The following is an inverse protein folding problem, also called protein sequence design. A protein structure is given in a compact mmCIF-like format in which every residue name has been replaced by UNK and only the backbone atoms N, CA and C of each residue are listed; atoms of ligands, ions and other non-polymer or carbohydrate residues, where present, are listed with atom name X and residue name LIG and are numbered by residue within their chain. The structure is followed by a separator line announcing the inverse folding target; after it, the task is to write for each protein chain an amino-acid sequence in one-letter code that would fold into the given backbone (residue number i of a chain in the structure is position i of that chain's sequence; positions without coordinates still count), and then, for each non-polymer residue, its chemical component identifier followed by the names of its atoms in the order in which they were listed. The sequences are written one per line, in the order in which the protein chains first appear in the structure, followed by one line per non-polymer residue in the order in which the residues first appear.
data_IF_334448734319
#
_entry.id   IF_334448734319
#
_cell.length_a   1.000
_cell.length_b   1.000
_cell.length_c   1.000
_cell.angle_alpha   90.00
_cell.angle_beta   90.00
_cell.angle_gamma   90.00
#
_symmetry.space_group_name_H-M   'P 1'
#
loop_
_entity.id
_entity.type
_entity.pdbx_description
1 polymer ?
#
# COMPACT_ATOMS: atom_id res chain seq x y z
N UNK A 1 15.87 -12.89 -22.99
CA UNK A 1 14.19 -12.38 -23.04
C UNK A 1 13.26 -13.05 -22.98
N UNK A 2 12.48 -12.80 -21.21
CA UNK A 2 11.46 -13.79 -21.31
C UNK A 2 10.81 -12.66 -21.01
N UNK A 3 9.59 -13.01 -22.23
CA UNK A 3 8.26 -12.52 -22.03
C UNK A 3 7.33 -13.58 -20.97
N UNK A 4 7.68 -12.73 -19.91
CA UNK A 4 6.55 -13.16 -18.85
C UNK A 4 5.04 -13.13 -18.93
N UNK A 5 4.62 -13.75 -19.48
CA UNK A 5 3.37 -13.90 -19.94
C UNK A 5 2.31 -13.73 -18.32
N UNK A 6 2.02 -12.53 -18.47
CA UNK A 6 1.48 -12.03 -17.42
C UNK A 6 -0.36 -12.85 -17.11
N UNK A 7 0.06 -13.72 -16.32
CA UNK A 7 -0.81 -14.34 -15.62
C UNK A 7 -2.52 -13.08 -15.32
N UNK A 8 -3.31 -13.84 -16.05
CA UNK A 8 -4.84 -13.06 -15.72
C UNK A 8 -5.00 -12.55 -14.17
N UNK A 9 -5.03 -11.12 -14.09
CA UNK A 9 -5.56 -10.79 -12.68
C UNK A 9 -6.73 -11.85 -11.58
N UNK A 10 -6.47 -11.23 -10.83
CA UNK A 10 -7.42 -12.07 -10.14
C UNK A 10 -8.42 -11.12 -9.74
N UNK A 11 -8.01 -9.79 -9.53
CA UNK A 11 -9.35 -8.69 -9.67
C UNK A 11 -8.57 -7.62 -10.32
N UNK A 12 -9.54 -7.81 -11.28
CA UNK A 12 -9.27 -6.20 -12.30
C UNK A 12 -10.17 -5.00 -11.93
N UNK A 13 -9.69 -4.21 -11.56
CA UNK A 13 -10.66 -3.01 -11.14
C UNK A 13 -10.38 -1.98 -12.37
N UNK A 14 -11.66 -1.22 -12.69
CA UNK A 14 -11.08 0.00 -13.60
C UNK A 14 -12.49 1.01 -13.23
N UNK A 15 -11.87 2.10 -13.21
CA UNK A 15 -12.46 3.29 -13.04
C UNK A 15 -13.94 3.16 -11.59
N UNK A 16 -13.25 2.78 -10.23
CA UNK A 16 -14.51 2.36 -9.63
C UNK A 16 -14.77 3.49 -8.77
N UNK A 17 -16.43 3.83 -8.76
CA UNK A 17 -16.47 4.67 -7.41
C UNK A 17 -17.27 4.22 -6.72
N UNK A 18 -17.16 5.03 -5.75
CA UNK A 18 -18.48 4.46 -4.47
C UNK A 18 -18.77 5.83 -3.72
N UNK A 19 -20.39 6.51 -4.29
CA UNK A 19 -20.41 7.96 -3.50
C UNK A 19 -21.52 7.59 -2.47
N UNK A 20 -21.56 8.07 -0.94
CA UNK A 20 -22.48 8.06 -0.59
C UNK A 20 -23.36 9.17 -0.33
N UNK A 21 -24.10 9.39 -0.29
CA UNK A 21 -25.61 10.49 -0.35
C UNK A 21 -26.41 10.61 -1.42
N UNK A 22 -27.33 11.37 -1.24
CA UNK A 22 -28.62 11.79 -1.40
C UNK A 22 -28.59 11.56 -3.31
N UNK A 23 -27.70 12.37 -3.77
CA UNK A 23 -27.07 12.44 -5.03
C UNK A 23 -26.29 11.65 -5.91
N UNK A 24 -25.89 10.38 -5.12
CA UNK A 24 -24.61 9.59 -5.12
C UNK A 24 -24.66 9.13 -7.01
N UNK A 25 -25.37 9.13 -7.54
CA UNK A 25 -25.24 8.30 -8.88
C UNK A 25 -24.83 9.50 -9.86
N UNK A 26 -25.40 10.52 -9.53
CA UNK A 26 -25.43 11.93 -10.44
C UNK A 26 -23.66 12.07 -10.49
N UNK A 27 -22.65 11.91 -9.28
CA UNK A 27 -21.37 12.58 -9.11
C UNK A 27 -20.45 11.43 -10.41
N UNK A 28 -20.57 10.41 -10.58
CA UNK A 28 -19.28 9.83 -11.45
C UNK A 28 -19.93 9.78 -13.01
N UNK A 29 -19.23 10.43 -13.42
CA UNK A 29 -19.60 10.74 -14.85
C UNK A 29 -19.94 12.32 -15.06
N UNK A 30 -20.04 13.40 -14.20
CA UNK A 30 -20.22 14.70 -14.18
C UNK A 30 -18.81 15.33 -14.00
N UNK A 31 -18.15 15.79 -15.26
CA UNK A 31 -17.18 16.59 -14.94
C UNK A 31 -16.86 17.97 -13.72
N UNK A 32 -18.03 18.54 -13.74
CA UNK A 32 -18.14 19.47 -12.74
C UNK A 32 -18.14 18.96 -11.05
N UNK A 33 -18.60 17.59 -10.93
CA UNK A 33 -17.98 17.35 -9.89
C UNK A 33 -16.69 16.01 -9.67
N UNK A 34 -16.33 15.75 -10.53
CA UNK A 34 -15.14 14.76 -10.88
C UNK A 34 -14.02 15.18 -10.30
N UNK A 35 -13.24 16.72 -10.28
CA UNK A 35 -12.80 17.53 -10.54
C UNK A 35 -12.36 18.08 -9.07
N UNK A 36 -13.56 18.27 -8.01
CA UNK A 36 -13.63 18.65 -7.15
C UNK A 36 -12.91 18.52 -5.66
N UNK A 37 -12.70 19.04 -4.87
CA UNK A 37 -12.07 18.45 -3.75
C UNK A 37 -13.28 17.88 -2.43
N UNK A 38 -12.63 16.82 -1.72
CA UNK A 38 -13.62 16.31 -1.12
C UNK A 38 -14.89 17.38 -0.01
N UNK A 39 -13.98 18.28 0.33
CA UNK A 39 -14.82 19.23 0.96
C UNK A 39 -15.70 20.21 -0.29
N UNK A 40 -15.37 20.41 -1.29
CA UNK A 40 -16.22 21.48 -2.36
C UNK A 40 -17.67 20.27 -2.55
N UNK A 41 -17.04 18.67 -2.68
CA UNK A 41 -18.37 18.33 -3.73
C UNK A 41 -19.01 17.87 -2.21
N UNK A 42 -18.78 17.54 -0.95
CA UNK A 42 -19.77 17.65 -0.27
C UNK A 42 -20.46 18.76 -0.03
N UNK A 43 -20.01 19.92 0.29
CA UNK A 43 -20.81 21.46 0.18
C UNK A 43 -21.92 21.37 -0.69
N UNK A 44 -21.66 21.08 -2.12
CA UNK A 44 -22.10 21.43 -3.50
C UNK A 44 -23.32 20.57 -3.35
N UNK A 45 -23.42 18.94 -3.05
CA UNK A 45 -23.61 17.83 -3.36
C UNK A 45 -24.66 17.03 -2.25
N UNK A 46 -23.81 17.55 -1.10
CA UNK A 46 -24.14 16.88 0.59
C UNK A 46 -23.74 14.98 -0.16
N UNK A 47 -22.91 14.82 -0.69
CA UNK A 47 -22.02 13.68 -1.05
C UNK A 47 -20.88 13.26 -0.52
N UNK A 48 -20.66 12.34 -0.15
CA UNK A 48 -19.07 11.94 0.01
C UNK A 48 -18.79 10.89 -1.03
N UNK A 49 -17.45 11.04 -1.84
CA UNK A 49 -17.14 9.95 -2.60
C UNK A 49 -16.06 9.48 -1.84
N UNK A 50 -15.96 8.08 -1.47
CA UNK A 50 -15.28 7.45 -0.60
C UNK A 50 -14.28 6.30 -1.34
N UNK A 51 -14.81 6.37 -2.73
CA UNK A 51 -13.63 5.35 -3.79
C UNK A 51 -14.06 6.36 -4.69
N UNK A 52 -12.84 7.05 -5.61
CA UNK A 52 -12.72 7.64 -6.71
C UNK A 52 -12.07 7.43 -7.90
N UNK A 53 -12.58 7.37 -9.23
CA UNK A 53 -11.82 6.82 -10.51
C UNK A 53 -11.40 5.88 -10.47
N UNK A 54 -10.57 4.82 -8.73
CA UNK A 54 -10.03 4.06 -8.79
C UNK A 54 -9.51 2.68 -9.60
N UNK A 55 -8.39 2.54 -10.14
CA UNK A 55 -7.70 1.38 -11.40
C UNK A 55 -6.25 0.72 -10.52
N UNK A 56 -7.10 -0.63 -10.43
CA UNK A 56 -5.57 -1.37 -10.41
C UNK A 56 -6.31 -2.22 -10.60
N UNK A 57 -5.01 -3.83 -10.61
CA UNK A 57 -5.12 -5.03 -10.84
C UNK A 57 -4.33 -5.88 -9.67
N UNK A 58 -4.52 -6.78 -9.35
CA UNK A 58 -4.72 -7.42 -8.08
C UNK A 58 -3.97 -9.06 -8.74
N UNK A 59 -2.62 -9.64 -8.80
CA UNK A 59 -2.20 -10.80 -9.65
C UNK A 59 -2.12 -12.22 -8.52
N UNK A 60 -2.53 -12.80 -9.24
CA UNK A 60 -2.36 -14.31 -8.41
C UNK A 60 -1.38 -14.83 -7.59
N UNK A 61 -1.25 -15.04 -6.32
CA UNK A 61 -0.27 -14.89 -5.31
C UNK A 61 0.39 -13.80 -4.96
N UNK A 62 0.18 -12.43 -5.47
CA UNK A 62 0.35 -11.37 -4.78
C UNK A 62 -0.77 -11.00 -3.27
N UNK A 63 0.46 -10.28 -2.23
CA UNK A 63 0.31 -9.53 -1.34
C UNK A 63 -0.09 -8.06 -1.91
N UNK A 64 -1.30 -7.18 -2.40
CA UNK A 64 -0.95 -6.20 -2.38
C UNK A 64 -1.78 -5.51 -1.41
N UNK A 65 -1.07 -4.38 -0.79
CA UNK A 65 -1.53 -3.49 0.09
C UNK A 65 -2.20 -2.42 -0.06
N UNK A 66 -3.26 -1.61 0.66
CA UNK A 66 -3.51 -1.15 0.19
C UNK A 66 -4.12 0.24 1.75
N UNK A 67 -2.97 1.58 1.34
CA UNK A 67 -2.87 1.94 2.58
C UNK A 67 -3.08 3.07 2.64
N UNK A 68 -2.97 4.08 3.74
CA UNK A 68 -3.29 5.69 3.47
C UNK A 68 -4.05 5.89 4.91
N UNK A 69 -4.56 7.81 5.39
CA UNK A 69 -5.19 7.78 6.50
C UNK A 69 -6.42 7.32 6.47
N UNK A 70 -6.86 7.53 8.24
CA UNK A 70 -8.23 7.18 8.02
C UNK A 70 -9.22 8.27 7.40
N UNK A 71 -10.31 7.67 7.19
CA UNK A 71 -11.07 7.92 6.21
C UNK A 71 -10.80 7.85 4.91
N UNK A 72 -9.38 7.68 3.96
CA UNK A 72 -8.82 7.58 2.91
C UNK A 72 -9.93 6.87 1.75
N UNK A 73 -11.00 6.26 2.53
CA UNK A 73 -11.59 5.23 1.68
C UNK A 73 -11.00 3.75 1.31
N UNK A 74 -10.07 3.01 2.00
CA UNK A 74 -9.60 1.55 2.17
C UNK A 74 -10.81 0.36 2.23
N UNK A 75 -11.08 0.69 3.33
CA UNK A 75 -12.27 -0.32 3.79
C UNK A 75 -13.41 -0.19 2.92
N UNK A 76 -14.01 0.59 2.13
CA UNK A 76 -14.86 1.05 1.28
C UNK A 76 -14.68 0.27 -0.06
N UNK A 77 -13.03 0.49 -0.59
CA UNK A 77 -12.40 0.16 -1.75
C UNK A 77 -12.38 -1.37 -1.64
N UNK A 78 -12.09 -2.19 -0.35
CA UNK A 78 -11.95 -3.57 -0.46
C UNK A 78 -13.56 -3.92 0.44
N UNK A 79 -14.68 -3.77 0.82
CA UNK A 79 -15.63 -3.88 0.84
C UNK A 79 -16.36 -3.78 -0.87
N UNK A 80 -15.85 -3.27 -1.49
CA UNK A 80 -16.76 -2.96 -3.21
C UNK A 80 -15.75 -4.22 -4.06
N UNK A 81 -14.88 -4.46 -3.52
CA UNK A 81 -14.29 -6.01 -4.06
C UNK A 81 -15.21 -7.35 -3.95
N UNK A 82 -15.77 -7.53 -2.60
CA UNK A 82 -16.67 -8.31 -2.31
C UNK A 82 -18.08 -8.57 -2.55
N UNK A 83 -18.61 -7.06 -2.89
CA UNK A 83 -19.43 -6.10 -3.28
C UNK A 83 -20.42 -6.10 -1.55
N UNK A 84 -19.74 -5.94 -1.10
CA UNK A 84 -20.65 -5.89 0.27
C UNK A 84 -21.38 -4.99 0.66
N UNK A 85 -20.42 -3.77 -0.08
CA UNK A 85 -20.72 -2.37 -0.39
C UNK A 85 -21.23 -2.39 -2.24
N UNK A 86 -22.01 -2.31 -2.30
CA UNK A 86 -22.62 -1.75 -4.14
C UNK A 86 -21.53 -0.80 -4.04
N UNK A 87 -20.86 -0.62 -5.43
CA UNK A 87 -19.91 0.26 -6.04
C UNK A 87 -20.92 0.95 -6.93
N UNK A 88 -21.09 2.87 -6.87
CA UNK A 88 -21.85 3.37 -7.77
C UNK A 88 -21.58 3.56 -9.36
N UNK A 89 -20.34 3.36 -9.43
CA UNK A 89 -20.13 3.02 -11.29
C UNK A 89 -18.31 2.32 -11.28
N UNK A 90 -17.92 2.02 -12.75
CA UNK A 90 -17.10 1.20 -12.79
C UNK A 90 -17.30 -0.30 -13.20
N UNK A 91 -16.08 -0.89 -13.26
CA UNK A 91 -16.48 -2.47 -13.40
C UNK A 91 -15.22 -2.95 -12.66
N UNK A 92 -15.97 -4.25 -12.09
CA UNK A 92 -15.21 -5.44 -11.11
C UNK A 92 -15.31 -6.53 -11.81
N UNK A 93 -14.26 -7.02 -12.28
CA UNK A 93 -13.99 -8.27 -12.75
C UNK A 93 -13.11 -9.13 -11.02
N UNK A 94 -13.37 -10.55 -11.24
CA UNK A 94 -12.63 -11.33 -10.01
C UNK A 94 -12.93 -12.47 -11.04
N UNK A 95 -11.16 -13.70 -11.23
CA UNK A 95 -11.00 -14.56 -12.42
C UNK A 95 -11.45 -14.57 -13.36
N UNK A 96 -12.16 -13.50 -14.37
CA UNK A 96 -12.33 -12.73 -15.51
C UNK A 96 -14.13 -12.84 -15.50
N UNK A 97 -14.79 -13.03 -14.33
CA UNK A 97 -16.13 -13.09 -14.38
C UNK A 97 -16.34 -11.40 -13.53
N UNK A 98 -17.79 -10.90 -14.14
CA UNK A 98 -18.18 -9.95 -14.31
C UNK A 98 -18.78 -9.86 -12.26
N UNK A 99 -17.69 -9.42 -11.16
CA UNK A 99 -19.14 -8.98 -10.13
C UNK A 99 -19.94 -8.17 -10.11
N UNK A 100 -20.30 -7.72 -10.72
CA UNK A 100 -20.78 -6.46 -10.49
C UNK A 100 -22.37 -7.20 -11.20
N UNK A 101 -22.52 -7.75 -12.19
CA UNK A 101 -22.98 -8.66 -13.08
C UNK A 101 -24.42 -9.71 -12.25
N UNK A 102 -22.94 -10.22 -11.69
CA UNK A 102 -23.53 -11.76 -10.21
C UNK A 102 -25.03 -11.10 -9.63
N UNK A 103 -26.11 -12.65 -9.92
CA UNK A 103 -27.20 -12.11 -8.95
C UNK A 103 -26.92 -12.80 -7.84
N UNK A 104 -27.68 -12.87 -6.65
CA UNK A 104 -27.59 -12.98 -5.30
C UNK A 104 -27.15 -14.47 -4.88
N UNK A 105 -27.58 -15.22 -5.85
CA UNK A 105 -26.95 -16.83 -5.60
C UNK A 105 -25.04 -16.89 -5.82
N UNK A 106 -24.66 -16.14 -6.78
CA UNK A 106 -23.90 -16.18 -8.00
C UNK A 106 -22.80 -15.73 -6.15
N UNK A 107 -22.90 -14.72 -6.24
CA UNK A 107 -22.41 -13.80 -4.99
C UNK A 107 -21.77 -14.05 -3.48
N UNK A 108 -23.36 -15.37 -3.38
CA UNK A 108 -23.11 -15.81 -2.13
C UNK A 108 -22.15 -17.19 -2.48
N UNK A 109 -22.21 -17.95 -3.37
CA UNK A 109 -21.47 -18.65 -3.77
C UNK A 109 -19.42 -18.15 -3.66
N UNK A 110 -19.40 -17.27 -4.54
CA UNK A 110 -18.00 -16.20 -4.33
C UNK A 110 -17.71 -16.36 -3.13
N UNK A 111 -18.67 -15.69 -2.59
CA UNK A 111 -18.50 -15.13 -0.75
C UNK A 111 -17.75 -16.31 -0.13
N UNK A 112 -18.14 -17.74 -0.47
CA UNK A 112 -18.69 -18.73 0.66
C UNK A 112 -17.39 -20.03 0.27
N UNK A 113 -16.85 -19.85 -0.82
CA UNK A 113 -15.60 -20.85 -1.57
C UNK A 113 -14.43 -19.79 -1.87
N UNK A 114 -14.51 -18.56 -2.48
CA UNK A 114 -13.24 -17.96 -3.60
C UNK A 114 -12.78 -16.93 -2.63
N UNK A 115 -13.57 -15.52 -1.64
CA UNK A 115 -13.12 -15.04 -1.41
C UNK A 115 -14.24 -14.69 0.23
N UNK A 116 -12.54 -14.33 1.03
CA UNK A 116 -12.66 -14.26 2.45
C UNK A 116 -12.66 -13.04 2.74
N UNK A 117 -13.26 -12.55 4.00
CA UNK A 117 -12.86 -11.59 4.85
C UNK A 117 -13.10 -10.83 5.89
N UNK A 118 -11.18 -10.63 6.55
CA UNK A 118 -11.51 -10.55 7.86
C UNK A 118 -11.74 -8.99 8.14
N UNK A 119 -12.47 -8.78 8.61
CA UNK A 119 -12.91 -7.61 9.67
C UNK A 119 -12.20 -6.87 10.76
N UNK A 120 -12.01 -5.66 10.44
CA UNK A 120 -11.54 -4.57 11.53
C UNK A 120 -12.48 -5.10 12.99
N UNK A 121 -13.29 -5.18 13.02
CA UNK A 121 -14.40 -5.48 14.19
C UNK A 121 -14.81 -6.76 14.03
N UNK A 122 -13.99 -8.01 14.49
CA UNK A 122 -13.88 -9.41 14.06
C UNK A 122 -15.28 -9.93 13.93
N UNK A 123 -16.39 -9.06 14.26
CA UNK A 123 -17.89 -9.92 14.31
C UNK A 123 -18.07 -11.02 14.45
N UNK A 124 -17.57 -11.72 15.81
CA UNK A 124 -17.59 -12.94 16.30
C UNK A 124 -18.93 -13.27 16.75
N UNK A 125 -20.11 -14.26 16.91
CA UNK A 125 -20.46 -14.69 17.03
C UNK A 125 -20.84 -14.70 18.37
N UNK A 126 -21.49 -13.96 19.74
CA UNK A 126 -21.54 -14.00 20.77
C UNK A 126 -22.39 -15.48 21.40
N UNK A 127 -23.15 -15.84 20.67
CA UNK A 127 -23.67 -16.91 21.18
C UNK A 127 -23.17 -18.34 20.98
N UNK A 128 -21.69 -18.19 20.29
CA UNK A 128 -21.11 -19.82 20.22
C UNK A 128 -19.75 -19.56 20.74
N UNK A 129 -19.36 -20.67 20.63
CA UNK A 129 -17.83 -20.48 21.54
C UNK A 129 -17.00 -20.43 20.66
N UNK A 130 -15.53 -20.22 21.05
CA UNK A 130 -14.49 -20.09 20.00
C UNK A 130 -14.49 -20.99 18.78
N UNK A 131 -14.33 -22.40 18.93
CA UNK A 131 -14.69 -23.44 18.21
C UNK A 131 -15.27 -23.37 17.19
N UNK A 132 -17.10 -23.03 17.76
CA UNK A 132 -17.99 -22.83 16.95
C UNK A 132 -18.15 -21.71 15.86
N UNK A 133 -17.02 -20.62 16.04
CA UNK A 133 -16.94 -19.17 15.77
C UNK A 133 -16.21 -19.88 14.26
N UNK A 134 -14.95 -20.12 14.62
CA UNK A 134 -14.28 -20.50 13.91
C UNK A 134 -14.22 -21.59 12.52
N UNK A 135 -15.38 -22.96 12.81
CA UNK A 135 -15.90 -24.14 12.26
C UNK A 135 -17.35 -23.12 11.61
N UNK A 136 -17.72 -21.88 11.73
CA UNK A 136 -18.74 -21.33 11.43
C UNK A 136 -18.43 -21.33 9.29
N UNK A 137 -17.18 -20.76 9.15
CA UNK A 137 -17.42 -21.07 7.38
C UNK A 137 -17.80 -22.30 6.77
N UNK A 138 -16.92 -23.21 7.57
CA UNK A 138 -17.04 -25.01 7.04
C UNK A 138 -18.69 -25.40 7.23
N UNK A 139 -19.41 -24.62 8.26
CA UNK A 139 -20.92 -25.42 8.70
C UNK A 139 -21.02 -24.72 7.50
N UNK A 140 -21.13 -23.60 7.45
CA UNK A 140 -21.98 -22.73 5.62
C UNK A 140 -21.49 -23.11 4.26
N UNK A 141 -20.46 -23.89 4.16
CA UNK A 141 -19.88 -24.48 3.29
C UNK A 141 -20.51 -26.09 3.13
N UNK A 142 -21.13 -26.66 3.93
CA UNK A 142 -21.74 -27.88 4.37
C UNK A 142 -20.76 -29.02 4.59
N UNK A 143 -20.06 -28.70 5.31
CA UNK A 143 -18.97 -30.17 5.60
C UNK A 143 -19.26 -30.57 7.25
N UNK A 144 -19.27 -31.60 7.38
CA UNK A 144 -19.70 -32.33 8.43
C UNK A 144 -19.29 -32.01 9.72
N UNK A 145 -19.96 -32.49 10.84
CA UNK A 145 -19.75 -31.50 12.19
C UNK A 145 -18.08 -32.41 12.78
N UNK A 146 -18.01 -33.71 12.84
CA UNK A 146 -17.24 -34.08 13.17
C UNK A 146 -15.58 -33.31 12.00
N UNK A 147 -15.58 -33.58 11.28
CA UNK A 147 -14.23 -32.82 10.22
C UNK A 147 -14.50 -31.24 10.67
N UNK A 148 -15.71 -30.40 10.29
CA UNK A 148 -14.96 -29.20 11.01
C UNK A 148 -14.60 -27.99 12.03
N UNK A 149 -14.88 -29.61 13.10
CA UNK A 149 -13.96 -29.24 14.82
C UNK A 149 -12.61 -29.67 14.88
N UNK A 150 -12.64 -30.49 13.75
CA UNK A 150 -11.12 -31.13 13.87
C UNK A 150 -10.03 -29.96 13.21
N UNK A 151 -10.65 -29.24 11.90
CA UNK A 151 -10.25 -28.63 11.87
C UNK A 151 -10.18 -27.00 12.02
N UNK A 152 -10.91 -26.70 12.82
CA UNK A 152 -11.48 -25.56 13.16
C UNK A 152 -10.54 -25.74 14.92
N UNK A 153 -10.13 -26.95 15.56
CA UNK A 153 -9.47 -27.03 16.50
C UNK A 153 -7.91 -27.07 16.34
N UNK A 154 -7.53 -27.24 15.20
CA UNK A 154 -5.94 -27.14 14.69
C UNK A 154 -5.67 -25.79 14.40
N UNK A 155 -6.98 -24.73 14.10
CA UNK A 155 -6.64 -23.67 13.88
C UNK A 155 -6.45 -22.90 14.89
N UNK A 156 -7.43 -23.40 15.73
CA UNK A 156 -7.73 -22.18 17.25
C UNK A 156 -5.85 -22.63 17.80
N UNK A 157 -5.75 -23.57 18.00
CA UNK A 157 -4.17 -24.05 18.62
C UNK A 157 -3.05 -23.37 17.66
N UNK A 158 -3.48 -22.99 15.83
CA UNK A 158 -2.00 -22.73 15.32
C UNK A 158 -2.04 -20.92 15.76
N UNK A 159 -3.57 -20.34 16.15
CA UNK A 159 -3.61 -18.95 16.74
C UNK A 159 -2.91 -18.86 18.13
N UNK A 160 -2.11 -19.77 18.73
CA UNK A 160 -2.10 -19.54 20.56
C UNK A 160 -3.11 -19.51 21.25
N UNK A 161 -4.35 -20.53 20.43
CA UNK A 161 -5.80 -20.24 21.68
C UNK A 161 -5.67 -21.27 22.40
N UNK A 162 -5.00 -22.67 22.14
CA UNK A 162 -5.00 -23.91 23.13
C UNK A 162 -5.98 -24.03 24.48
N UNK A 163 -6.61 -24.76 24.71
CA UNK A 163 -7.81 -24.56 25.82
C UNK A 163 -8.86 -23.29 25.56
N UNK A 164 -9.08 -22.60 24.87
CA UNK A 164 -9.90 -21.55 24.87
C UNK A 164 -11.43 -22.08 23.88
N UNK A 165 -10.69 -23.10 23.22
CA UNK A 165 -11.92 -23.39 22.09
C UNK A 165 -13.14 -23.52 22.67
N UNK A 166 -14.00 -23.92 24.27
CA UNK A 166 -15.15 -23.73 24.81
C UNK A 166 -15.53 -22.25 25.01
N UNK A 167 -14.76 -21.25 25.36
CA UNK A 167 -15.23 -20.03 25.51
C UNK A 167 -15.93 -19.34 24.71
N UNK A 168 -16.54 -18.26 25.37
CA UNK A 168 -17.49 -17.35 24.36
C UNK A 168 -16.59 -16.38 24.30
N UNK A 169 -16.72 -15.26 23.20
CA UNK A 169 -16.55 -14.64 22.89
C UNK A 169 -16.19 -13.35 23.75
N UNK A 170 -17.04 -13.08 24.96
CA UNK A 170 -17.24 -12.66 26.03
C UNK A 170 -16.63 -12.51 26.95
N UNK A 171 -15.92 -13.71 26.82
CA UNK A 171 -15.03 -14.67 28.26
C UNK A 171 -13.22 -14.07 27.54
N UNK A 172 -12.70 -13.39 26.78
CA UNK A 172 -11.66 -13.25 25.58
C UNK A 172 -11.41 -11.56 25.65
N UNK A 173 -10.26 -11.72 25.74
CA UNK A 173 -9.68 -10.27 25.47
C UNK A 173 -9.46 -10.00 24.01
N UNK A 174 -9.78 -8.43 23.80
CA UNK A 174 -9.70 -7.86 22.17
C UNK A 174 -8.76 -8.71 21.61
N UNK A 175 -7.42 -8.60 21.69
CA UNK A 175 -6.29 -9.23 21.05
C UNK A 175 -6.57 -10.92 21.07
N UNK A 176 -7.39 -11.80 22.00
CA UNK A 176 -7.91 -13.09 21.58
C UNK A 176 -9.12 -13.13 20.92
N UNK A 177 -10.25 -12.33 20.72
CA UNK A 177 -11.00 -12.33 20.20
C UNK A 177 -10.73 -11.90 18.72
N UNK A 178 -9.80 -11.09 18.26
CA UNK A 178 -9.09 -10.89 17.12
C UNK A 178 -8.15 -11.70 16.42
N UNK A 179 -7.88 -12.66 17.20
CA UNK A 179 -7.01 -14.01 17.12
C UNK A 179 -8.39 -15.13 16.74
N UNK A 180 -9.44 -15.41 17.07
CA UNK A 180 -10.47 -15.99 16.61
C UNK A 180 -11.21 -15.54 15.46
N UNK A 181 -11.34 -14.12 14.89
CA UNK A 181 -11.70 -13.79 13.53
C UNK A 181 -10.41 -14.17 12.53
N UNK A 182 -9.18 -14.34 12.88
CA UNK A 182 -8.12 -14.74 11.80
C UNK A 182 -8.60 -16.09 11.56
N UNK A 183 -8.64 -17.07 12.60
CA UNK A 183 -8.50 -18.47 12.44
C UNK A 183 -9.99 -18.59 12.05
N UNK A 184 -11.00 -18.28 11.97
CA UNK A 184 -12.10 -17.89 11.42
C UNK A 184 -11.62 -17.88 9.89
N UNK A 185 -11.21 -17.04 9.30
CA UNK A 185 -11.30 -16.39 8.19
C UNK A 185 -10.14 -17.87 7.23
N UNK A 186 -8.77 -18.33 8.11
CA UNK A 186 -8.21 -19.05 7.31
C UNK A 186 -8.68 -20.46 7.63
N UNK A 187 -9.62 -21.26 8.25
CA UNK A 187 -10.22 -22.04 8.35
C UNK A 187 -10.69 -22.58 7.53
N UNK A 188 -11.09 -21.45 6.35
CA UNK A 188 -11.64 -21.86 5.82
C UNK A 188 -11.26 -22.25 3.96
N UNK A 189 -10.33 -21.50 4.22
CA UNK A 189 -9.10 -21.97 3.09
C UNK A 189 -9.39 -21.29 1.65
N UNK A 190 -9.23 -20.22 1.36
CA UNK A 190 -10.35 -19.70 0.37
C UNK A 190 -8.87 -19.02 -0.54
N UNK A 191 -9.49 -19.32 -1.80
CA UNK A 191 -7.93 -18.87 -2.96
C UNK A 191 -7.46 -17.30 -2.71
N UNK A 192 -8.47 -16.63 -2.11
CA UNK A 192 -8.59 -14.88 -1.82
C UNK A 192 -8.37 -14.67 -0.84
N UNK A 193 -7.99 -14.13 0.26
CA UNK A 193 -8.20 -13.45 1.48
C UNK A 193 -7.89 -11.68 1.65
N UNK A 194 -8.91 -11.23 1.90
CA UNK A 194 -9.34 -9.65 2.24
C UNK A 194 -9.15 -9.31 3.70
N UNK A 195 -8.12 -8.51 3.99
CA UNK A 195 -8.16 -8.49 5.34
C UNK A 195 -8.07 -6.95 5.77
N UNK A 196 -8.96 -6.04 6.73
CA UNK A 196 -9.16 -5.05 6.80
C UNK A 196 -8.74 -4.24 8.46
N UNK A 197 -7.87 -4.32 8.22
CA UNK A 197 -6.88 -3.82 9.55
C UNK A 197 -6.93 -4.64 10.19
N UNK A 198 -6.70 -5.93 10.10
CA UNK A 198 -6.87 -7.75 10.97
C UNK A 198 -5.51 -7.48 11.68
N UNK A 199 -4.80 -6.19 12.02
CA UNK A 199 -3.63 -6.56 13.21
C UNK A 199 -3.76 -4.98 13.95
N UNK A 200 -4.40 -4.15 13.77
CA UNK A 200 -4.46 -2.91 14.30
C UNK A 200 -4.76 -2.91 16.15
N UNK A 201 -5.55 -3.70 16.47
CA UNK A 201 -5.89 -4.14 17.93
C UNK A 201 -4.87 -5.40 18.71
N UNK A 202 -4.06 -5.64 17.63
CA UNK A 202 -3.20 -6.95 18.71
C UNK A 202 -1.54 -5.85 19.19
N UNK A 203 -1.53 -6.65 20.33
CA UNK A 203 -0.47 -6.21 20.77
C UNK A 203 1.12 -6.86 20.12
N UNK A 204 2.12 -5.77 19.98
CA UNK A 204 3.27 -6.21 19.20
C UNK A 204 3.90 -7.59 18.89
N UNK A 205 4.18 -8.37 20.02
CA UNK A 205 4.55 -9.65 20.10
C UNK A 205 3.26 -10.18 19.20
N UNK A 206 2.29 -10.69 19.65
CA UNK A 206 1.87 -11.47 18.99
C UNK A 206 0.98 -10.86 17.26
N UNK A 207 0.95 -9.22 17.11
CA UNK A 207 1.39 -9.09 15.74
C UNK A 207 1.89 -9.39 14.67
N UNK A 208 3.43 -9.36 15.15
CA UNK A 208 4.68 -10.06 15.09
C UNK A 208 4.47 -11.09 14.41
N UNK A 209 4.02 -12.17 15.30
CA UNK A 209 3.66 -13.77 15.11
C UNK A 209 2.72 -13.78 13.76
N UNK A 210 1.33 -13.22 14.04
CA UNK A 210 0.78 -13.21 13.06
C UNK A 210 0.83 -12.39 11.36
N UNK A 211 1.70 -11.65 11.64
CA UNK A 211 2.57 -11.57 10.26
C UNK A 211 3.57 -12.28 9.75
N UNK A 212 4.15 -13.09 10.25
CA UNK A 212 4.80 -14.22 10.19
C UNK A 212 4.15 -15.08 9.85
N UNK A 213 2.85 -15.81 9.88
CA UNK A 213 1.71 -16.19 9.45
C UNK A 213 1.52 -15.98 8.26
N UNK A 214 1.22 -14.93 8.09
CA UNK A 214 0.56 -14.40 6.44
C UNK A 214 1.37 -14.33 5.54
N UNK A 215 2.55 -14.12 6.21
CA UNK A 215 4.00 -14.16 4.91
C UNK A 215 4.32 -15.64 4.74
N UNK A 216 4.35 -16.85 5.98
CA UNK A 216 4.74 -18.22 5.28
C UNK A 216 3.00 -18.70 4.89
N UNK A 217 1.95 -18.23 4.83
CA UNK A 217 0.93 -18.59 4.09
C UNK A 217 0.49 -17.77 2.30
N UNK A 218 1.40 -16.58 2.43
CA UNK A 218 1.92 -16.41 1.21
C UNK A 218 2.85 -16.95 0.42
N UNK A 219 4.19 -17.08 1.18
CA UNK A 219 5.21 -17.68 0.17
C UNK A 219 4.90 -19.28 -0.03
N UNK A 220 4.30 -20.15 1.11
CA UNK A 220 3.88 -21.67 0.92
C UNK A 220 3.04 -22.16 0.48
N UNK A 221 1.85 -21.59 0.26
CA UNK A 221 0.92 -21.57 -0.11
C UNK A 221 0.31 -20.95 -1.64
N UNK A 222 1.19 -19.86 -2.03
CA UNK A 222 0.64 -18.86 -3.31
C UNK A 222 -0.86 -18.25 -2.91
N UNK A 223 -1.03 -17.62 -1.94
CA UNK A 223 -2.45 -17.39 -1.57
C UNK A 223 -2.35 -15.88 -2.07
N UNK A 224 -3.56 -15.70 -2.79
CA UNK A 224 -3.97 -14.50 -2.81
C UNK A 224 -4.01 -13.37 -1.55
N UNK A 225 -3.68 -11.95 -1.45
CA UNK A 225 -4.23 -11.59 -0.05
C UNK A 225 -4.56 -10.10 -0.78
N UNK A 226 -4.99 -9.34 -0.49
CA UNK A 226 -5.59 -7.78 -0.65
C UNK A 226 -5.50 -6.98 1.02
N UNK A 227 -4.66 -6.68 1.97
CA UNK A 227 -4.46 -6.38 2.85
C UNK A 227 -4.65 -4.74 3.21
N UNK A 228 -5.31 -4.15 3.95
CA UNK A 228 -5.70 -3.23 4.36
C UNK A 228 -4.46 -2.40 5.76
N UNK A 229 -3.80 -2.05 5.99
CA UNK A 229 -3.01 -1.04 6.96
C UNK A 229 -3.66 0.59 6.67
N UNK A 230 -2.78 1.09 8.08
CA UNK A 230 -2.85 2.22 7.79
C UNK A 230 -0.93 2.23 8.55
N UNK A 231 -0.69 1.36 8.92
CA UNK A 231 0.85 0.95 9.09
C UNK A 231 2.09 1.09 8.21
N UNK A 232 2.88 2.03 7.78
CA UNK A 232 3.85 1.56 6.90
C UNK A 232 4.65 0.67 7.25
N UNK A 233 4.81 0.15 8.60
CA UNK A 233 6.08 -0.62 8.80
C UNK A 233 5.29 -2.31 8.14
N UNK A 234 3.88 -2.45 8.19
CA UNK A 234 2.98 -3.32 7.93
C UNK A 234 3.37 -3.58 6.34
N UNK A 235 2.40 -2.50 6.01
CA UNK A 235 2.99 -2.55 4.45
C UNK A 235 4.38 -3.09 3.54
N UNK A 236 5.62 -2.48 4.45
CA UNK A 236 6.76 -2.49 3.46
C UNK A 236 7.30 -4.11 4.05
N UNK A 237 6.74 -4.83 4.89
CA UNK A 237 7.30 -6.06 5.49
C UNK A 237 6.32 -6.82 4.90
N UNK A 238 5.08 -6.90 4.56
CA UNK A 238 3.83 -7.74 3.94
C UNK A 238 3.98 -7.88 2.23
N UNK A 239 3.56 -6.45 1.59
CA UNK A 239 3.35 -6.04 0.72
C UNK A 239 4.21 -6.30 -0.76
N UNK A 240 4.02 -6.81 -1.48
CA UNK A 240 4.49 -7.57 -2.75
C UNK A 240 4.26 -5.84 -3.31
N UNK A 241 2.96 -5.14 -3.59
CA UNK A 241 2.71 -3.81 -4.09
C UNK A 241 1.62 -2.94 -3.51
N UNK A 242 1.88 -1.75 -2.88
CA UNK A 242 1.45 -0.80 -2.15
C UNK A 242 0.71 0.05 -2.91
N UNK A 243 -0.53 0.49 -2.98
CA UNK A 243 -1.45 1.22 -3.48
C UNK A 243 -1.73 2.36 -2.24
N UNK A 244 -1.46 3.88 -2.26
CA UNK A 244 -1.62 4.76 -1.34
C UNK A 244 -2.74 5.42 -1.78
N UNK A 245 -3.54 5.45 -0.82
CA UNK A 245 -4.91 6.74 -1.08
C UNK A 245 -5.12 7.98 -0.29
N UNK A 246 -5.32 8.57 -0.68
CA UNK A 246 -5.75 9.85 0.40
C UNK A 246 -7.73 10.51 -0.66
N UNK A 247 -7.97 10.84 -0.01
CA UNK A 247 -9.64 11.68 -0.23
C UNK A 247 -10.18 10.67 -1.23
N UNK A 248 -10.30 9.10 -1.27
CA UNK A 248 -11.07 8.03 -2.10
C UNK A 248 -10.19 7.79 -3.24
N UNK A 249 -9.11 8.81 -3.42
CA UNK A 249 -8.05 8.39 -4.87
C UNK A 249 -6.79 8.04 -4.53
N UNK A 250 -6.62 7.27 -5.60
CA UNK A 250 -4.87 6.68 -5.72
C UNK A 250 -3.80 7.91 -5.28
N UNK A 251 -3.30 7.82 -4.92
CA UNK A 251 -1.66 8.27 -4.78
C UNK A 251 -0.77 7.93 -5.59
N UNK A 252 -0.37 7.09 -5.43
CA UNK A 252 0.65 6.22 -5.82
C UNK A 252 0.67 4.61 -6.05
N UNK A 253 1.26 3.92 -6.54
CA UNK A 253 0.71 2.51 -6.29
C UNK A 253 2.12 2.02 -7.29
N UNK A 254 2.86 0.72 -6.52
CA UNK A 254 4.40 0.69 -6.85
C UNK A 254 4.57 -0.75 -5.53
N UNK A 255 5.90 -0.81 -6.05
CA UNK A 255 6.80 -1.57 -4.83
C UNK A 255 7.17 -1.49 -3.49
N UNK A 256 7.27 -1.88 -2.38
CA UNK A 256 7.90 -0.76 -1.09
C UNK A 256 9.08 0.29 -1.49
N UNK A 257 9.89 -0.45 -2.03
CA UNK A 257 11.33 0.27 -2.85
C UNK A 257 10.73 1.10 -3.79
N UNK A 258 9.53 1.48 -4.84
CA UNK A 258 9.35 2.50 -5.12
C UNK A 258 8.79 3.38 -4.35
N UNK A 259 8.16 3.23 -3.32
CA UNK A 259 7.13 3.83 -2.90
C UNK A 259 8.18 4.70 -1.51
N UNK A 260 9.10 4.14 -1.29
CA UNK A 260 10.31 4.84 -0.36
C UNK A 260 11.42 5.68 -1.34
N UNK A 261 11.89 4.99 -2.39
CA UNK A 261 12.84 5.40 -2.98
C UNK A 261 11.93 6.63 -4.20
N UNK A 262 11.09 6.45 -4.27
CA UNK A 262 10.56 7.47 -5.14
C UNK A 262 9.18 7.90 -5.19
N UNK A 263 9.07 8.50 -4.09
CA UNK A 263 7.61 9.20 -3.91
C UNK A 263 6.91 9.94 -4.87
N UNK A 264 5.70 9.92 -5.25
CA UNK A 264 5.40 10.86 -5.60
C UNK A 264 4.59 12.19 -5.88
N UNK A 265 4.45 12.32 -4.33
CA UNK A 265 4.00 14.21 -4.20
C UNK A 265 5.23 13.58 -2.56
N UNK A 266 4.44 15.09 -1.81
CA UNK A 266 5.27 15.77 -0.44
C UNK A 266 4.32 14.64 0.16
N UNK A 267 2.94 14.16 -0.20
CA UNK A 267 2.05 13.22 0.99
C UNK A 267 3.06 12.35 1.06
N UNK A 268 2.92 11.16 -0.24
CA UNK A 268 3.84 10.19 -0.16
C UNK A 268 5.40 10.09 1.15
N UNK A 269 5.88 11.55 0.77
CA UNK A 269 7.62 11.77 0.91
C UNK A 269 7.03 11.71 2.70
N UNK A 270 6.31 12.44 3.25
CA UNK A 270 6.17 12.56 4.61
C UNK A 270 5.61 11.12 4.95
N UNK A 271 4.72 10.19 4.52
CA UNK A 271 4.73 8.70 5.02
C UNK A 271 5.88 8.37 5.35
N UNK A 272 7.06 8.17 4.29
CA UNK A 272 8.16 7.40 4.08
C UNK A 272 9.57 8.11 4.73
N UNK A 273 9.21 9.06 5.92
CA UNK A 273 9.93 9.97 5.96
C UNK A 273 11.01 9.12 7.03
N UNK A 274 10.25 8.56 7.86
CA UNK A 274 11.09 7.33 8.89
C UNK A 274 11.03 5.97 8.61
N UNK A 275 10.89 5.92 7.24
CA UNK A 275 11.50 4.77 7.42
C UNK A 275 12.73 4.63 6.92
N UNK A 276 13.38 3.07 7.41
CA UNK A 276 14.74 2.83 7.69
C UNK A 276 14.97 2.22 6.08
N UNK A 277 15.90 3.19 5.18
CA UNK A 277 16.05 2.71 4.16
C UNK A 277 16.54 1.46 3.61
N UNK A 278 17.67 1.00 4.87
CA UNK A 278 18.34 -0.04 4.40
C UNK A 278 17.33 -1.27 4.76
N UNK A 279 16.26 -1.43 4.73
CA UNK A 279 15.75 -2.69 5.12
C UNK A 279 14.39 -2.56 3.87
N UNK A 280 14.40 -1.64 2.94
CA UNK A 280 13.62 -1.69 1.80
C UNK A 280 14.69 -1.70 0.79
N UNK A 281 15.40 -1.00 0.21
CA UNK A 281 15.94 -0.66 -0.52
C UNK A 281 17.04 -2.20 -1.14
N UNK A 282 16.88 -2.15 -1.96
CA UNK A 282 17.92 -3.53 -3.14
C UNK A 282 19.05 -2.85 -2.65
N UNK A 283 19.96 -4.24 -3.00
CA UNK A 283 21.30 -3.94 -3.60
C UNK A 283 21.29 -3.30 -4.92
N UNK A 284 20.45 -3.76 -5.40
CA UNK A 284 20.61 -3.86 -7.51
C UNK A 284 20.54 -2.41 -6.88
N UNK A 285 19.91 -1.92 -6.32
CA UNK A 285 19.80 0.04 -6.53
C UNK A 285 20.91 0.96 -6.11
N UNK A 286 21.58 0.40 -4.70
CA UNK A 286 22.47 0.50 -4.75
C UNK A 286 23.64 0.52 -5.09
N UNK A 287 24.02 -0.31 -5.81
CA UNK A 287 25.20 -0.66 -6.39
C UNK A 287 26.04 0.22 -7.45
N UNK A 288 27.41 0.11 -7.20
CA UNK A 288 28.38 0.82 -8.47
C UNK A 288 28.82 -0.75 -9.45
N UNK A 289 29.24 0.23 -10.57
CA UNK A 289 30.25 -0.37 -11.52
C UNK A 289 31.43 -0.92 -10.62
N UNK A 290 31.52 -1.94 -10.60
CA UNK A 290 33.21 -3.00 -9.96
C UNK A 290 34.48 -2.20 -10.31
N UNK A 291 35.45 -2.13 -9.14
CA UNK A 291 36.59 -1.83 -10.21
C UNK A 291 37.57 -2.57 -10.44
N UNK A 292 38.76 -2.74 -10.99
CA UNK A 292 40.13 -3.56 -11.03
C UNK A 292 40.05 -4.27 -10.03
N UNK A 293 40.06 -5.75 -9.96
CA UNK A 293 40.09 -6.66 -8.74
C UNK A 293 38.96 -6.82 -7.99
N UNK A 294 38.11 -6.41 -7.77
CA UNK A 294 37.40 -6.19 -7.20
C UNK A 294 35.85 -7.66 -7.12
N UNK A 295 36.15 -7.95 -8.74
CA UNK A 295 35.42 -8.98 -9.41
C UNK A 295 35.51 -10.22 -8.25
N UNK A 296 36.49 -10.24 -8.08
CA UNK A 296 36.61 -11.83 -7.32
C UNK A 296 36.26 -11.87 -6.19
N UNK A 297 36.62 -10.64 -5.13
CA UNK A 297 36.39 -10.57 -4.06
C UNK A 297 35.69 -10.69 -2.98
N UNK A 298 35.19 -10.75 -1.94
CA UNK A 298 33.67 -10.39 -0.88
C UNK A 298 32.73 -10.95 -1.52
N UNK A 299 31.99 -11.00 -0.46
CA UNK A 299 30.88 -11.89 0.00
C UNK A 299 29.55 -11.50 -1.80
N UNK A 300 29.17 -12.59 -2.10
CA UNK A 300 27.95 -12.22 -3.18
C UNK A 300 26.77 -12.26 -2.62
N UNK A 301 25.96 -11.60 -3.11
CA UNK A 301 24.84 -10.94 -2.53
C UNK A 301 24.14 -11.41 -4.19
N UNK A 302 22.23 -11.95 -3.99
CA UNK A 302 21.63 -11.05 -4.94
C UNK A 302 20.84 -10.10 -5.49
N UNK A 303 20.57 -10.06 -6.11
CA UNK A 303 19.99 -8.41 -6.77
C UNK A 303 18.95 -7.80 -5.84
N UNK A 304 18.41 -9.00 -5.77
CA UNK A 304 17.47 -8.38 -4.51
C UNK A 304 17.52 -8.48 -2.87
N UNK A 305 19.11 -8.92 -2.80
CA UNK A 305 19.14 -8.55 -0.94
C UNK A 305 18.73 -7.33 -0.76
N UNK A 306 18.63 -6.92 0.62
CA UNK A 306 18.11 -5.44 1.15
C UNK A 306 20.12 -5.10 1.34
N UNK A 307 19.90 -4.15 1.61
CA UNK A 307 20.97 -2.97 1.93
C UNK A 307 21.60 -3.56 3.35
N UNK A 308 20.67 -3.94 4.18
CA UNK A 308 20.91 -3.83 5.18
C UNK A 308 22.33 -5.41 5.70
N UNK A 309 21.46 -6.40 4.36
CA UNK A 309 22.20 -7.58 4.43
C UNK A 309 23.50 -7.41 3.71
N UNK A 310 23.39 -6.46 3.14
CA UNK A 310 24.86 -5.67 2.37
C UNK A 310 25.34 -5.29 3.31
N UNK A 311 25.21 -4.33 4.38
CA UNK A 311 25.76 -3.79 5.46
C UNK A 311 26.75 -5.13 6.66
N UNK A 312 26.32 -5.99 6.59
CA UNK A 312 26.24 -7.09 7.53
C UNK A 312 27.86 -7.69 6.72
N UNK A 313 27.58 -8.04 5.62
CA UNK A 313 28.43 -8.85 4.64
C UNK A 313 29.69 -7.96 4.84
N UNK A 314 29.48 -7.17 4.43
CA UNK A 314 30.72 -5.77 4.29
C UNK A 314 31.60 -5.61 5.83
N UNK A 315 30.39 -5.61 6.59
CA UNK A 315 31.22 -4.83 7.91
C UNK A 315 31.91 -6.57 8.56
N UNK A 316 31.47 -7.67 8.36
CA UNK A 316 32.42 -9.09 8.42
C UNK A 316 33.60 -9.39 7.57
N UNK A 317 32.88 -8.78 5.98
CA UNK A 317 34.67 -8.56 5.53
C UNK A 317 35.92 -8.09 5.72
N UNK A 318 35.02 -6.49 5.47
CA UNK A 318 35.77 -5.63 4.98
C UNK A 318 35.96 -4.86 3.77
N UNK A 319 35.38 -5.82 2.67
CA UNK A 319 35.91 -5.93 1.56
C UNK A 319 34.14 -5.58 1.15
N UNK A 320 33.98 -4.84 -0.33
CA UNK A 320 32.62 -4.57 -0.92
C UNK A 320 32.34 -5.91 -1.58
N UNK A 321 30.79 -5.93 -1.49
CA UNK A 321 29.67 -7.04 -1.77
C UNK A 321 29.65 -7.08 -2.99
N UNK A 322 29.67 -8.36 -3.70
CA UNK A 322 29.43 -8.53 -4.92
C UNK A 322 28.01 -8.84 -5.23
N UNK A 323 27.30 -8.15 -6.51
CA UNK A 323 26.25 -7.96 -6.77
C UNK A 323 25.70 -9.60 -8.04
N UNK A 324 25.49 -10.35 -7.89
CA UNK A 324 25.40 -11.37 -8.83
C UNK A 324 23.78 -11.69 -8.65
N UNK A 325 23.81 -11.87 -10.39
CA UNK A 325 22.93 -12.60 -11.07
C UNK A 325 22.84 -14.06 -11.83
N UNK A 326 22.72 -14.69 -11.05
CA UNK A 326 23.43 -16.27 -11.06
C UNK A 326 24.86 -15.78 -11.01
N UNK A 327 25.62 -16.24 -12.33
CA UNK A 327 27.02 -16.15 -13.04
C UNK A 327 27.08 -14.98 -13.05
N UNK A 328 26.60 -13.97 -12.94
CA UNK A 328 26.65 -12.58 -14.24
C UNK A 328 26.84 -11.62 -13.06
N UNK A 329 28.17 -11.24 -13.23
CA UNK A 329 28.28 -9.41 -11.91
C UNK A 329 27.44 -8.47 -12.51
N UNK A 330 26.46 -7.91 -11.88
CA UNK A 330 26.21 -6.73 -11.98
C UNK A 330 26.42 -5.34 -11.58
N UNK A 331 27.67 -5.52 -9.99
CA UNK A 331 28.28 -4.75 -9.76
C UNK A 331 28.49 -4.62 -8.29
N UNK A 332 28.67 -3.96 -7.39
CA UNK A 332 29.50 -3.98 -6.33
C UNK A 332 28.85 -3.17 -5.16
N UNK A 333 28.64 -2.99 -3.77
CA UNK A 333 28.48 -2.21 -2.89
C UNK A 333 28.84 -2.43 -1.78
N UNK A 334 29.59 -0.93 -1.42
CA UNK A 334 30.77 -0.65 -0.36
C UNK A 334 30.38 0.28 0.22
N UNK A 335 30.81 0.44 1.56
CA UNK A 335 30.19 1.19 2.52
C UNK A 335 29.86 2.79 2.30
N UNK A 336 30.68 3.22 1.20
CA UNK A 336 29.99 4.74 0.80
C UNK A 336 28.64 4.38 0.16
N UNK A 337 27.95 3.60 -0.39
CA UNK A 337 26.94 3.43 -0.91
C UNK A 337 25.93 2.88 -0.06
N UNK A 338 25.93 1.89 0.49
CA UNK A 338 25.67 1.71 2.10
C UNK A 338 24.78 2.55 2.69
N UNK A 339 26.29 3.90 3.07
CA UNK A 339 25.84 5.27 3.77
C UNK A 339 24.91 5.90 3.20
N UNK A 340 25.51 6.04 1.96
CA UNK A 340 24.38 6.97 1.03
C UNK A 340 22.83 6.54 1.50
N UNK A 341 22.25 5.55 1.47
CA UNK A 341 21.38 4.64 1.09
C UNK A 341 20.84 5.18 2.89
N UNK A 342 21.10 5.05 3.80
CA UNK A 342 21.62 5.17 5.63
C UNK A 342 21.05 6.73 5.48
N UNK A 343 21.88 7.15 5.25
CA UNK A 343 21.47 8.74 5.25
C UNK A 343 20.46 9.54 4.15
N UNK A 344 19.73 8.62 3.06
CA UNK A 344 18.37 9.23 2.34
C UNK A 344 19.10 10.35 1.62
N UNK A 345 20.59 10.60 1.04
CA UNK A 345 21.23 10.95 0.16
C UNK A 345 21.08 10.65 -1.66
N UNK A 346 20.47 9.32 -1.48
CA UNK A 346 19.62 8.53 -2.96
C UNK A 346 21.28 7.98 -3.51
N UNK A 347 21.07 6.69 -3.42
CA UNK A 347 21.41 5.63 -4.74
C UNK A 347 21.55 6.48 -5.78
N UNK A 348 22.44 6.92 -6.60
CA UNK A 348 22.92 7.67 -7.54
C UNK A 348 23.88 7.28 -7.85
N UNK A 349 24.34 6.79 -8.94
CA UNK A 349 25.42 6.34 -9.78
C UNK A 349 24.69 5.03 -10.44
N UNK A 350 23.62 5.06 -11.11
CA UNK A 350 22.95 4.31 -12.78
C UNK A 350 22.13 5.48 -13.04
N UNK A 351 22.41 6.34 -13.98
CA UNK A 351 21.18 6.92 -14.60
C UNK A 351 20.63 5.85 -15.13
N UNK A 352 19.05 5.81 -15.86
CA UNK A 352 18.51 4.89 -16.49
C UNK A 352 18.76 4.85 -17.95
N UNK A 353 19.14 3.74 -18.92
CA UNK A 353 18.81 4.18 -20.51
C UNK A 353 17.94 4.95 -20.58
N UNK A 354 16.84 5.12 -20.64
CA UNK A 354 16.07 6.32 -20.64
C UNK A 354 16.42 7.74 -20.49
N UNK A 355 17.49 8.22 -19.73
CA UNK A 355 17.71 9.66 -19.41
C UNK A 355 18.79 9.87 -20.28
N UNK A 356 20.09 8.57 -20.79
CA UNK A 356 20.96 8.98 -21.27
C UNK A 356 20.63 8.75 -23.03
N UNK A 357 19.53 8.69 -23.21
CA UNK A 357 19.19 8.65 -24.55
C UNK A 357 17.90 10.18 -24.45
N UNK A 358 17.73 10.56 -23.46
CA UNK A 358 17.33 11.85 -23.45
C UNK A 358 18.33 13.18 -23.07
N UNK A 359 19.72 12.89 -22.82
CA UNK A 359 20.74 13.89 -22.62
C UNK A 359 21.44 14.05 -23.86
N UNK A 360 21.44 12.89 -24.63
CA UNK A 360 21.98 12.66 -26.03
C UNK A 360 21.17 13.26 -27.19
N UNK A 361 19.49 13.41 -26.87
CA UNK A 361 18.72 14.31 -27.93
C UNK A 361 18.72 15.86 -28.23
N UNK A 362 19.58 16.05 -26.27
CA UNK A 362 19.26 17.58 -26.26
C UNK A 362 20.60 17.80 -26.59
N UNK A 363 21.54 17.61 -26.66
CA UNK A 363 23.17 18.10 -27.01
C UNK A 363 23.08 17.75 -28.76
N UNK A 364 22.34 17.04 -29.41
CA UNK A 364 22.45 17.03 -31.10
C UNK A 364 21.22 17.69 -31.58
N UNK A 365 20.39 18.65 -30.77
CA UNK A 365 19.70 19.77 -30.87
C UNK A 365 20.79 20.71 -30.74
N UNK A 366 21.49 20.96 -30.24
CA UNK A 366 22.19 22.23 -30.04
C UNK A 366 23.55 22.64 -30.98
N UNK A 367 23.65 21.47 -31.60
CA UNK A 367 24.92 21.68 -32.94
C UNK A 367 23.72 22.13 -34.04
N UNK A 368 23.00 22.05 -34.33
CA UNK A 368 21.98 22.37 -35.71
C UNK A 368 21.18 24.13 -35.89
N UNK A 369 21.42 24.95 -35.23
CA UNK A 369 20.69 26.03 -35.13
C UNK A 369 22.10 27.38 -35.41
N UNK A 370 23.28 27.07 -35.53
CA UNK A 370 24.11 28.64 -36.37
C UNK A 370 24.57 28.34 -37.28
N UNK A 371 23.55 28.45 -38.32
CA UNK A 371 22.80 29.07 -39.99
C UNK A 371 21.50 29.39 -40.13
N UNK A 372 21.74 30.87 -39.90
CA UNK A 372 20.89 31.75 -41.00
C UNK A 372 20.28 33.14 -40.08
N UNK A 373 21.39 34.22 -41.08
CA UNK A 373 20.39 35.81 -41.58
C UNK A 373 20.48 36.53 -39.92
N UNK A 374 21.40 37.77 -40.26
CA UNK A 374 21.14 38.45 -41.30
C UNK A 374 20.35 39.99 -40.71
N UNK A 375 21.27 40.93 -40.23
CA UNK A 375 20.70 42.57 -40.79
C UNK A 375 19.57 43.27 -39.53
N UNK A 376 20.15 44.43 -39.75
CA UNK A 376 19.40 45.61 -39.36
C UNK A 376 17.87 45.55 -38.54
N UNK A 377 18.22 46.67 -37.76
CA UNK A 377 18.71 48.24 -37.54
C UNK A 377 17.42 48.91 -36.66
N UNK A 378 18.12 49.91 -35.62
CA UNK A 378 17.63 51.47 -35.09
C UNK A 378 17.06 50.96 -33.89
N UNK A 379 17.70 52.41 -33.00
CA UNK A 379 17.29 53.36 -32.19
C UNK A 379 16.24 52.89 -30.61
N UNK A 380 16.84 52.82 -29.47
CA UNK A 380 16.86 53.97 -28.53
C UNK A 380 15.38 54.35 -28.22
N UNK A 381 15.54 54.63 -27.16
CA UNK A 381 15.87 55.10 -25.45
C UNK A 381 14.76 54.80 -24.48
N UNK A 382 15.04 55.14 -23.41
CA UNK A 382 14.54 55.31 -22.32
C UNK A 382 13.98 55.06 -20.93
N UNK A 383 14.51 55.08 -20.22
CA UNK A 383 14.88 54.47 -18.58
C UNK A 383 13.84 55.73 -17.71
N UNK A 384 13.30 55.66 -16.83
CA UNK A 384 12.64 56.47 -15.89
C UNK A 384 12.28 55.80 -14.86
N UNK A 385 13.36 56.12 -13.65
CA UNK A 385 12.76 55.32 -12.22
C UNK A 385 11.93 56.52 -12.08
N UNK A 386 11.13 56.28 -10.56
CA UNK A 386 10.89 56.86 -9.40
C UNK A 386 10.33 56.05 -8.68
N UNK A 387 9.97 55.69 -7.63
CA UNK A 387 9.43 56.32 -6.40
C UNK A 387 7.99 55.96 -6.06
N UNK A 388 7.89 56.06 -4.35
CA UNK A 388 8.31 56.14 -3.16
C UNK A 388 6.91 55.75 -1.85
N UNK A 389 7.60 55.38 -1.38
CA UNK A 389 6.52 55.60 0.15
C UNK A 389 6.32 54.36 1.05
N UNK A 390 6.40 53.60 1.59
CA UNK A 390 6.58 54.22 2.96
C UNK A 390 5.69 54.94 4.02
N UNK A 391 5.50 53.67 5.21
CA UNK A 391 4.29 54.65 6.27
C UNK A 391 3.68 53.26 6.90
N UNK A 392 4.65 52.61 7.72
CA UNK A 392 5.07 52.68 9.56
C UNK A 392 3.80 53.25 10.08
N UNK A 393 3.58 52.42 11.58
CA UNK A 393 3.31 52.63 12.80
C UNK A 393 1.56 52.77 13.10
N UNK A 394 1.40 52.77 14.31
CA UNK A 394 1.86 51.59 15.64
C UNK A 394 1.18 51.16 16.67
N UNK A 395 1.34 50.29 17.35
CA UNK A 395 1.19 49.95 18.71
C UNK A 395 -0.55 50.04 19.21
N UNK A 396 -1.14 48.76 20.05
CA UNK A 396 -1.11 48.84 20.92
C UNK A 396 -2.24 48.86 21.57
N UNK A 397 -2.99 47.53 22.40
CA UNK A 397 -3.34 47.51 23.69
C UNK A 397 -3.65 46.66 24.55
N UNK A 398 -3.61 45.78 25.69
CA UNK A 398 -4.75 44.93 26.53
C UNK A 398 -6.08 44.84 26.56
N UNK A 399 -6.38 43.31 27.45
CA UNK A 399 -8.13 43.45 27.19
C UNK A 399 -7.95 41.64 28.00
N UNK A 400 -7.69 41.63 29.12
CA UNK A 400 -7.74 40.32 29.95
C UNK A 400 -9.31 40.20 30.68
N UNK A 401 -9.89 39.04 30.40
CA UNK A 401 -11.17 38.78 30.93
C UNK A 401 -11.71 37.54 31.18
N UNK A 402 -11.22 36.52 31.54
CA UNK A 402 -11.95 35.51 32.47
C UNK A 402 -13.30 35.25 32.15
N UNK A 403 -13.69 34.47 31.88
CA UNK A 403 -15.45 33.37 32.13
C UNK A 403 -15.39 31.96 31.92
N UNK A 404 -15.69 30.96 32.76
CA UNK A 404 -17.02 30.44 32.71
C UNK A 404 -17.02 28.96 32.43
N UNK A 405 -17.07 28.46 33.19
CA UNK A 405 -17.35 26.74 33.86
C UNK A 405 -18.81 26.16 33.03
N UNK A 406 -18.70 25.18 32.20
CA UNK A 406 -20.31 24.10 32.34
C UNK A 406 -19.07 23.15 32.04
N UNK A 407 -19.97 21.74 33.04
CA UNK A 407 -20.50 21.32 33.48
C UNK A 407 -21.31 19.95 32.76
N UNK A 408 -21.54 18.91 32.62
CA UNK A 408 -22.60 18.21 31.92
C UNK A 408 -22.77 17.47 30.67
N UNK A 409 -22.76 16.28 30.43
CA UNK A 409 -23.16 15.01 30.74
C UNK A 409 -24.23 14.44 29.93
N UNK A 410 -23.63 12.89 30.18
CA UNK A 410 -24.83 11.79 29.72
C UNK A 410 -23.92 10.81 28.80
#
# INVERSE_FOLDING_TARGET
MSETTQANPVFSVRKLWKVFGPKAAKVPGDQAYAGLSAAELRARTGCTAAVRDVSFDVHPGEVFVVMGLSGSGKSTLVRCLTRLIEPTAGSLVMDGEDVLAMDSGRLRELRRHRASMVFQNFGLLPHRSVLDNVAYGLEIQGMGKAERREVAARMVDKVGLEGLGERRPGQLSGGQQQRVGLARALAVDPEVMLFDEPFSALDPLIRRDMQEEVIRLHHEEGRTMVFITHDLNEALRLGDRILLMRDGEVVQLGTPEEIVANPADDYVRDFVRDVPREQVISVRRAMRPAADGEAGTGTALAPGALVSEAIEAVARTGEPARVLDGEKLLGVVGHEQLLAVVAGNGGGAGTSPAEEAAEAAVEDAAEDDSAGADRDGDSASGASESDSGAGDKDSADHGDSDNGKAVAGV
#
